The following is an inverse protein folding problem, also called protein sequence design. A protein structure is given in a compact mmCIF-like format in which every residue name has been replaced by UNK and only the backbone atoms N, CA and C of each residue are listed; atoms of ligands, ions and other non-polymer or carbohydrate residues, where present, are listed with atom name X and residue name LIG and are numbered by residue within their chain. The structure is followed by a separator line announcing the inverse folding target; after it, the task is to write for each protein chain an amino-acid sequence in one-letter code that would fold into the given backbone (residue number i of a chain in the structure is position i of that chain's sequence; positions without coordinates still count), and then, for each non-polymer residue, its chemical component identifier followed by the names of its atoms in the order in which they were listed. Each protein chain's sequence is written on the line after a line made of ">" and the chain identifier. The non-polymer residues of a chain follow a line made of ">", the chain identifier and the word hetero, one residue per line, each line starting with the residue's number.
data_IF_062191664605
#
_entry.id   IF_062191664605
#
_cell.length_a   1.000
_cell.length_b   1.000
_cell.length_c   1.000
_cell.angle_alpha   90.00
_cell.angle_beta   90.00
_cell.angle_gamma   90.00
#
_symmetry.space_group_name_H-M   'P 1'
#
loop_
_entity.id
_entity.type
_entity.pdbx_description
1 polymer ?
#
# COMPACT_ATOMS: atom_id res chain seq x y z
N UNK A 1 -29.87 -12.26 -16.77
CA UNK A 1 -29.07 -13.57 -16.65
C UNK A 1 -27.54 -12.66 -16.16
N UNK A 2 -28.10 -13.03 -14.81
CA UNK A 2 -26.93 -11.84 -14.13
C UNK A 2 -25.68 -13.58 -14.22
N UNK A 3 -24.71 -13.48 -15.16
CA UNK A 3 -23.78 -14.31 -15.03
C UNK A 3 -22.60 -13.34 -14.25
N UNK A 4 -22.75 -13.84 -12.70
CA UNK A 4 -21.50 -13.79 -11.80
C UNK A 4 -20.52 -13.56 -12.51
N UNK A 5 -19.81 -12.61 -13.16
CA UNK A 5 -18.44 -12.87 -13.70
C UNK A 5 -17.52 -13.07 -12.55
N UNK A 6 -16.92 -14.34 -12.15
CA UNK A 6 -15.64 -13.95 -11.28
C UNK A 6 -14.56 -13.40 -12.18
N UNK A 7 -14.28 -12.41 -11.60
CA UNK A 7 -13.38 -11.49 -12.03
C UNK A 7 -12.11 -11.36 -11.20
N UNK A 8 -10.79 -11.44 -11.67
CA UNK A 8 -9.57 -11.90 -11.55
C UNK A 8 -8.89 -10.35 -11.41
N UNK A 9 -8.29 -9.62 -10.57
CA UNK A 9 -7.18 -8.50 -10.70
C UNK A 9 -6.07 -8.74 -10.46
N UNK A 10 -5.02 -8.25 -10.66
CA UNK A 10 -3.53 -7.97 -10.46
C UNK A 10 -3.29 -6.52 -9.25
N UNK A 11 -2.04 -6.55 -8.92
CA UNK A 11 -1.69 -5.59 -7.99
C UNK A 11 -1.67 -4.13 -8.55
N UNK A 12 -1.81 -3.68 -10.09
CA UNK A 12 -1.83 -2.92 -10.38
C UNK A 12 -3.71 -2.10 -10.42
N UNK A 13 -4.41 -2.76 -10.53
CA UNK A 13 -5.62 -2.90 -10.26
C UNK A 13 -6.08 -2.38 -8.71
N UNK A 14 -5.69 -3.27 -8.28
CA UNK A 14 -5.85 -3.04 -6.29
C UNK A 14 -4.85 -1.99 -6.03
N UNK A 15 -3.85 -1.66 -6.82
CA UNK A 15 -3.11 -0.23 -6.43
C UNK A 15 -3.94 0.71 -6.71
N UNK A 16 -5.29 0.69 -7.63
CA UNK A 16 -5.69 1.93 -8.38
C UNK A 16 -6.69 1.99 -7.57
N UNK A 17 -7.20 1.04 -7.26
CA UNK A 17 -8.62 1.12 -6.00
C UNK A 17 -8.07 2.18 -4.61
N UNK A 18 -6.88 1.47 -4.73
CA UNK A 18 -6.65 1.79 -3.17
C UNK A 18 -5.74 3.67 -3.07
N UNK A 19 -5.51 4.00 -4.27
CA UNK A 19 -4.74 5.08 -4.09
C UNK A 19 -3.46 4.65 -3.72
N UNK A 20 -2.38 3.62 -3.90
CA UNK A 20 -1.52 3.25 -3.50
C UNK A 20 -0.66 2.63 -4.97
N UNK A 21 0.81 2.79 -4.25
CA UNK A 21 1.29 1.90 -5.38
C UNK A 21 1.47 0.40 -5.40
N UNK A 22 1.43 -0.10 -6.96
CA UNK A 22 1.67 -1.78 -7.00
C UNK A 22 2.83 -1.89 -6.26
N UNK A 23 3.68 -1.87 -5.88
CA UNK A 23 4.94 -1.87 -4.77
C UNK A 23 4.50 -2.34 -3.66
N UNK A 24 3.73 -1.04 -3.00
CA UNK A 24 3.01 -1.99 -2.10
C UNK A 24 2.06 -2.44 -1.85
N UNK A 25 1.28 -3.03 -3.06
CA UNK A 25 0.60 -3.79 -2.69
C UNK A 25 1.40 -5.51 -2.47
N UNK A 26 2.09 -5.32 -3.29
CA UNK A 26 3.07 -6.06 -3.26
C UNK A 26 3.42 -7.06 -1.83
N UNK A 27 3.76 -5.47 -0.93
CA UNK A 27 4.58 -5.79 0.24
C UNK A 27 3.12 -5.87 1.47
N UNK A 28 1.77 -5.41 0.90
CA UNK A 28 0.67 -6.19 1.73
C UNK A 28 0.33 -7.50 1.53
N UNK A 29 0.82 -7.72 0.18
CA UNK A 29 0.42 -9.32 0.17
C UNK A 29 0.99 -10.34 0.91
N UNK A 30 2.67 -9.90 1.35
CA UNK A 30 3.20 -10.69 2.62
C UNK A 30 2.46 -10.34 3.57
N UNK A 31 1.66 -10.05 4.18
CA UNK A 31 1.18 -9.63 5.68
C UNK A 31 0.21 -10.82 5.68
N UNK A 32 -0.05 -11.33 6.34
CA UNK A 32 -0.70 -12.55 7.13
C UNK A 32 -2.62 -12.28 6.66
N UNK A 33 -2.95 -10.95 7.23
CA UNK A 33 -4.06 -10.66 6.75
C UNK A 33 -4.50 -10.23 5.24
N UNK A 34 -3.51 -10.59 3.94
CA UNK A 34 -3.84 -9.59 2.83
C UNK A 34 -4.37 -10.84 2.22
N UNK A 35 -5.35 -11.09 1.13
CA UNK A 35 -6.19 -12.04 0.82
C UNK A 35 -4.71 -13.07 0.00
N UNK A 36 -4.89 -14.18 -0.15
CA UNK A 36 -4.04 -15.66 -0.33
C UNK A 36 -4.21 -15.24 -2.02
N UNK A 37 -3.10 -15.23 -3.08
CA UNK A 37 -3.43 -15.16 -4.10
C UNK A 37 -3.82 -16.22 -5.02
N UNK A 38 -4.68 -16.11 -6.13
CA UNK A 38 -5.75 -16.70 -6.49
C UNK A 38 -4.12 -18.27 -7.48
N UNK A 39 -3.61 -17.58 -7.90
CA UNK A 39 -2.24 -18.24 -8.68
C UNK A 39 -1.42 -17.04 -8.72
N UNK A 40 -0.10 -17.52 -8.71
CA UNK A 40 1.27 -17.23 -9.22
C UNK A 40 1.56 -17.12 -10.62
N UNK A 41 1.92 -15.72 -11.33
CA UNK A 41 2.18 -15.79 -12.76
C UNK A 41 3.41 -14.98 -13.10
N UNK A 42 4.34 -15.23 -13.86
CA UNK A 42 5.58 -14.47 -14.22
C UNK A 42 5.20 -12.98 -14.60
N UNK A 43 3.82 -12.28 -14.78
CA UNK A 43 4.03 -11.34 -14.52
C UNK A 43 3.09 -10.89 -13.28
N UNK A 44 3.37 -11.52 -12.28
CA UNK A 44 3.09 -11.09 -11.12
C UNK A 44 1.84 -11.75 -10.08
N UNK A 45 1.64 -11.61 -8.91
CA UNK A 45 0.38 -12.28 -8.33
C UNK A 45 -1.41 -11.77 -9.09
N UNK A 46 -2.35 -12.81 -8.12
CA UNK A 46 -3.40 -12.02 -8.92
C UNK A 46 -4.35 -13.19 -8.22
N UNK A 47 -5.69 -11.99 -7.36
CA UNK A 47 -6.17 -12.33 -6.85
C UNK A 47 -7.97 -12.45 -7.12
N UNK A 48 -8.67 -13.02 -6.38
CA UNK A 48 -10.24 -12.81 -6.81
C UNK A 48 -10.43 -11.72 -6.41
N UNK A 49 -11.31 -10.92 -7.37
CA UNK A 49 -11.59 -9.17 -6.59
C UNK A 49 -12.60 -9.69 -5.28
N UNK A 50 -13.34 -10.14 -5.75
CA UNK A 50 -14.46 -10.39 -4.28
C UNK A 50 -13.60 -10.72 -2.73
N UNK A 51 -12.56 -10.79 -2.95
CA UNK A 51 -11.40 -11.28 -1.50
C UNK A 51 -10.98 -10.17 -1.24
N UNK A 52 -10.64 -9.30 -2.02
CA UNK A 52 -10.03 -7.96 -2.45
C UNK A 52 -10.75 -7.11 -1.81
N UNK A 53 -12.12 -7.23 -2.01
CA UNK A 53 -13.74 -6.10 -1.90
C UNK A 53 -13.75 -6.00 -0.33
N UNK A 54 -13.69 -7.62 0.15
CA UNK A 54 -14.00 -7.94 1.64
C UNK A 54 -13.19 -7.64 2.45
N UNK A 55 -11.67 -8.00 2.04
CA UNK A 55 -10.24 -7.48 2.85
C UNK A 55 -10.63 -5.49 2.97
N UNK A 56 -11.21 -4.80 2.08
CA UNK A 56 -11.18 -3.56 1.65
C UNK A 56 -12.33 -3.32 3.18
N UNK A 57 -13.29 -3.91 2.64
CA UNK A 57 -14.83 -3.66 3.92
C UNK A 57 -14.11 -3.77 5.21
N UNK A 58 -13.18 -5.01 5.85
CA UNK A 58 -12.78 -5.51 6.89
C UNK A 58 -12.11 -4.52 7.22
N UNK A 59 -11.16 -3.91 6.66
CA UNK A 59 -10.32 -2.85 6.87
C UNK A 59 -10.73 -1.76 7.23
N UNK A 60 -12.04 -1.21 6.45
CA UNK A 60 -12.65 -0.28 6.52
C UNK A 60 -13.28 -0.05 8.01
N UNK A 61 -13.54 -1.07 8.78
CA UNK A 61 -14.50 -1.39 10.00
C UNK A 61 -13.66 -1.33 11.06
N UNK A 62 -12.04 -1.56 11.09
CA UNK A 62 -11.36 -1.71 11.85
C UNK A 62 -10.02 -0.49 11.80
N UNK A 63 -9.69 0.08 10.92
CA UNK A 63 -8.62 0.74 10.18
C UNK A 63 -7.07 1.25 11.13
N UNK A 64 -6.33 0.35 10.49
CA UNK A 64 -5.15 0.02 11.38
C UNK A 64 -4.61 1.33 11.13
N UNK A 65 -4.81 1.68 9.70
CA UNK A 65 -4.30 3.13 9.35
C UNK A 65 -4.79 4.38 10.15
N UNK A 66 -5.55 4.29 11.61
CA UNK A 66 -6.05 5.14 12.27
C UNK A 66 -5.36 5.24 13.48
N UNK A 67 -4.55 3.77 13.86
CA UNK A 67 -4.03 3.26 14.67
C UNK A 67 -1.87 3.78 14.60
N UNK A 68 -1.89 4.00 13.42
CA UNK A 68 -0.24 4.41 13.25
C UNK A 68 0.46 5.03 14.44
N UNK A 69 0.68 5.07 15.50
CA UNK A 69 1.61 6.52 16.23
C UNK A 69 3.10 5.88 15.84
N UNK A 70 4.10 6.70 15.89
CA UNK A 70 5.62 7.15 15.71
C UNK A 70 6.32 6.82 14.66
N UNK A 71 7.35 5.99 14.70
CA UNK A 71 8.20 5.22 13.59
C UNK A 71 7.57 4.70 12.57
N UNK A 72 6.59 3.74 12.28
CA UNK A 72 5.74 2.95 11.33
C UNK A 72 5.04 4.33 10.52
N UNK A 73 4.44 4.98 11.00
CA UNK A 73 3.97 6.41 10.51
C UNK A 73 5.09 7.19 9.55
N UNK A 74 6.47 7.36 10.26
CA UNK A 74 7.21 7.90 9.32
C UNK A 74 7.41 7.16 8.41
N UNK A 75 7.80 5.82 8.46
CA UNK A 75 7.70 4.89 7.39
C UNK A 75 6.92 4.63 6.29
N UNK A 76 5.54 4.75 6.99
CA UNK A 76 4.42 4.45 5.88
C UNK A 76 4.16 6.01 5.00
N UNK A 77 4.38 6.97 5.16
CA UNK A 77 4.87 8.15 4.97
C UNK A 77 5.74 8.43 3.96
N UNK A 78 6.95 8.06 4.29
CA UNK A 78 8.22 8.35 3.47
C UNK A 78 7.82 6.96 2.11
N UNK A 79 7.48 5.81 2.70
CA UNK A 79 6.80 4.62 1.64
C UNK A 79 5.79 5.64 0.57
N UNK A 80 4.87 6.29 1.28
CA UNK A 80 4.21 6.86 0.37
C UNK A 80 4.85 7.59 -0.65
N UNK A 81 5.64 8.68 -0.25
CA UNK A 81 6.49 9.90 -1.21
C UNK A 81 7.19 9.47 -2.11
N UNK A 82 8.13 8.07 -1.53
CA UNK A 82 8.44 7.15 -2.76
C UNK A 82 8.23 6.65 -3.71
N UNK A 83 6.78 6.15 -3.70
CA UNK A 83 5.84 5.25 -4.50
C UNK A 83 5.57 6.22 -5.44
N UNK A 84 4.79 8.17 -4.95
CA UNK A 84 3.89 8.51 -6.05
C UNK A 84 5.27 9.33 -6.30
N UNK A 85 6.40 9.51 -6.16
CA UNK A 85 7.66 10.00 -6.84
C UNK A 85 8.13 8.52 -8.04
N UNK A 86 8.12 7.43 -7.61
CA UNK A 86 8.70 6.28 -8.54
C UNK A 86 7.23 6.65 -10.06
N UNK A 87 6.20 7.08 -9.37
CA UNK A 87 4.94 6.75 -10.87
C UNK A 87 4.99 8.12 -11.55
N UNK A 88 6.21 8.94 -11.38
CA UNK A 88 6.74 10.06 -12.20
C UNK A 88 7.48 10.06 -13.03
N UNK A 89 7.08 9.40 -14.38
CA UNK A 89 7.93 9.26 -15.07
C UNK A 89 9.52 10.35 -15.81
N UNK A 90 9.47 11.68 -14.96
CA UNK A 90 10.17 12.58 -15.27
C UNK A 90 11.60 12.35 -14.14
N UNK A 91 11.53 11.83 -12.83
CA UNK A 91 12.43 12.08 -11.88
C UNK A 91 13.46 10.63 -12.14
N UNK A 92 14.68 11.14 -13.01
CA UNK A 92 15.80 10.32 -12.86
C UNK A 92 16.19 10.32 -11.74
N UNK A 93 15.63 8.87 -10.07
CA UNK A 93 15.55 9.21 -9.17
C UNK A 93 17.08 8.00 -9.28
N UNK A 94 18.24 8.42 -8.06
CA UNK A 94 19.35 7.15 -8.14
C UNK A 94 18.70 6.10 -7.14
N UNK A 95 18.83 4.90 -6.64
CA UNK A 95 18.23 3.70 -5.79
C UNK A 95 18.67 4.10 -4.63
N UNK A 96 18.78 5.13 -3.74
CA UNK A 96 18.22 5.38 -2.32
C UNK A 96 17.40 6.61 -1.48
N UNK A 97 16.53 7.16 -2.88
CA UNK A 97 15.61 7.76 -2.27
C UNK A 97 14.87 7.83 -1.14
N UNK A 98 14.44 6.12 -0.79
CA UNK A 98 13.55 5.57 0.19
C UNK A 98 14.43 6.21 1.72
N UNK A 99 15.95 5.56 1.43
CA UNK A 99 16.33 6.02 2.45
C UNK A 99 16.52 7.72 2.67
N UNK A 100 17.47 8.10 1.96
CA UNK A 100 17.07 9.70 1.88
C UNK A 100 15.77 10.76 2.49
N UNK A 101 14.91 10.73 1.98
CA UNK A 101 13.37 10.58 2.26
C UNK A 101 13.30 10.60 3.59
N UNK A 102 13.81 8.87 4.37
CA UNK A 102 13.71 8.68 5.37
C UNK A 102 13.87 10.03 6.45
N UNK A 103 15.45 10.12 6.20
CA UNK A 103 16.40 11.05 6.65
C UNK A 103 15.62 12.61 7.27
N UNK A 104 15.36 13.00 5.97
CA UNK A 104 14.73 13.96 5.90
C UNK A 104 13.60 14.69 6.57
N UNK A 105 12.66 13.42 6.52
CA UNK A 105 11.46 13.59 7.25
C UNK A 105 11.11 12.97 9.02
N UNK A 106 12.64 12.81 8.73
CA UNK A 106 12.66 11.71 10.34
C UNK A 106 12.26 13.04 11.50
N UNK A 107 12.99 13.77 11.47
CA UNK A 107 12.97 15.38 12.51
C UNK A 107 11.76 15.76 12.67
N UNK A 108 11.39 16.24 11.08
CA UNK A 108 9.74 17.16 11.24
C UNK A 108 8.73 16.32 11.42
N UNK A 109 8.75 15.05 11.27
CA UNK A 109 7.53 14.20 11.93
C UNK A 109 7.68 13.53 13.65
N UNK A 110 8.79 13.64 14.27
CA UNK A 110 9.00 13.52 15.77
C UNK A 110 8.76 14.84 16.47
N UNK A 111 8.33 15.85 16.17
CA UNK A 111 7.25 16.87 16.96
C UNK A 111 6.28 16.85 16.33
N UNK A 112 5.58 15.87 15.63
CA UNK A 112 4.25 15.43 15.56
C UNK A 112 3.15 14.77 16.35
N UNK A 113 4.38 13.78 17.30
CA UNK A 113 3.89 13.58 18.27
C UNK A 113 2.60 14.26 19.39
N UNK A 114 1.53 13.46 18.32
CA UNK A 114 0.14 13.34 20.24
C UNK A 114 -0.52 14.16 20.40
N UNK A 115 -1.81 14.48 19.69
CA UNK A 115 -3.03 14.87 21.04
C UNK A 115 -3.40 13.98 20.78
N UNK A 116 -3.99 13.31 21.74
CA UNK A 116 -5.19 12.08 22.47
C UNK A 116 -5.24 12.77 23.46
N UNK A 117 -6.75 13.26 22.92
CA UNK A 117 -7.36 13.60 24.48
C UNK A 117 -8.10 12.32 25.08
#
# INVERSE_FOLDING_TARGET
>A
MDSTVLRLVGAREIATRLGRSRQRIQQLAEQEDFPEPFQELAMGRVWWEHDIEDWIHRGRDGDPAGDVCGEDAIRELAERIADHLAERDQILVDGDLVGALVEVLRPALRSLRCRRD
#
